data_IF_823153780293
#
_entry.id   IF_823153780293
#
_cell.length_a   1.000
_cell.length_b   1.000
_cell.length_c   1.000
_cell.angle_alpha   90.00
_cell.angle_beta   90.00
_cell.angle_gamma   90.00
#
_symmetry.space_group_name_H-M   'P 1'
#
loop_
_entity.id
_entity.type
_entity.pdbx_description
1 polymer ?
#
# COMPACT_ATOMS: atom_id res chain seq x y z
N UNK A 1 -9.79 5.04 9.29
CA UNK A 1 -9.68 4.68 8.13
C UNK A 1 -8.11 4.16 7.40
N UNK A 2 -8.22 3.41 7.12
CA UNK A 2 -6.72 2.19 7.27
C UNK A 2 -5.85 2.80 5.62
N UNK A 3 -4.59 2.90 5.85
CA UNK A 3 -3.94 3.25 4.55
C UNK A 3 -3.37 1.94 3.83
N UNK A 4 -3.60 2.17 2.77
CA UNK A 4 -3.28 1.51 1.77
C UNK A 4 -2.25 1.55 0.56
N UNK A 5 -1.17 0.54 0.71
CA UNK A 5 -0.44 0.56 -0.22
C UNK A 5 -0.62 -0.51 -1.04
N UNK A 6 -0.04 -0.27 -2.79
CA UNK A 6 -0.12 -1.97 -3.22
C UNK A 6 1.36 -2.65 -3.36
N UNK A 7 1.70 -3.58 -3.78
CA UNK A 7 2.70 -3.82 -4.49
C UNK A 7 2.97 -3.68 -6.32
N UNK A 8 4.32 -3.68 -6.86
CA UNK A 8 4.03 -3.35 -8.20
C UNK A 8 2.90 -4.44 -8.80
N UNK A 9 2.96 -5.76 -8.52
CA UNK A 9 1.75 -6.49 -9.18
C UNK A 9 0.50 -6.74 -8.23
N UNK A 10 0.19 -5.87 -7.46
CA UNK A 10 -1.13 -5.52 -7.42
C UNK A 10 -1.62 -3.94 -7.57
N UNK A 11 -0.89 -2.85 -8.68
CA UNK A 11 -1.39 -1.97 -9.04
C UNK A 11 -2.60 -2.42 -9.85
N UNK A 12 -3.77 -1.15 -9.42
CA UNK A 12 -4.94 -1.49 -10.00
C UNK A 12 -5.97 -2.09 -9.10
N UNK A 13 -5.75 -2.91 -7.48
CA UNK A 13 -6.31 -3.66 -6.93
C UNK A 13 -7.41 -2.38 -5.77
N UNK A 14 -6.56 -1.45 -6.22
CA UNK A 14 -7.13 -0.27 -5.04
C UNK A 14 -7.18 1.08 -6.39
N UNK A 15 -7.84 1.77 -6.33
CA UNK A 15 -8.07 2.94 -7.24
C UNK A 15 -7.09 3.52 -6.53
N UNK A 16 -6.15 4.64 -7.21
CA UNK A 16 -5.49 5.71 -6.65
C UNK A 16 -6.30 7.22 -6.71
N UNK A 17 -7.39 6.96 -6.43
CA UNK A 17 -8.32 8.26 -6.38
C UNK A 17 -8.91 7.95 -4.82
N UNK A 18 -8.53 6.53 -4.42
CA UNK A 18 -9.46 6.44 -2.73
C UNK A 18 -8.17 7.23 -1.88
N UNK A 19 -9.23 7.83 -0.88
CA UNK A 19 -8.36 8.59 0.34
C UNK A 19 -7.13 8.07 1.16
N UNK A 20 -7.33 6.37 0.85
CA UNK A 20 -6.58 5.32 1.87
C UNK A 20 -5.29 5.18 1.09
N UNK A 21 -5.78 5.64 -0.19
CA UNK A 21 -3.99 4.62 -1.30
C UNK A 21 -3.10 6.23 -0.98
N UNK A 22 -1.56 4.83 -0.68
CA UNK A 22 -0.61 5.60 -0.59
C UNK A 22 0.02 5.92 -1.74
N UNK A 23 0.41 4.23 -2.29
CA UNK A 23 1.02 3.82 -3.38
C UNK A 23 1.26 2.53 -3.84
N UNK A 24 1.93 2.28 -4.86
CA UNK A 24 2.18 1.05 -5.44
C UNK A 24 3.73 0.41 -5.06
N UNK A 25 4.57 1.54 -4.71
CA UNK A 25 6.22 0.90 -4.70
C UNK A 25 6.43 2.13 -3.76
N UNK A 26 7.46 1.03 -3.00
CA UNK A 26 7.97 1.50 -1.85
C UNK A 26 9.21 2.57 -1.91
N UNK A 27 9.19 2.95 -3.22
CA UNK A 27 10.20 4.70 -3.34
C UNK A 27 9.65 5.34 -3.00
N UNK A 28 8.43 5.52 -2.95
CA UNK A 28 7.21 6.81 -2.69
C UNK A 28 7.58 7.16 -1.12
N UNK A 29 7.42 8.20 -0.78
CA UNK A 29 7.89 8.06 0.75
C UNK A 29 6.67 8.03 1.44
N UNK A 30 5.52 8.83 1.41
CA UNK A 30 4.13 8.13 1.89
C UNK A 30 4.01 6.65 2.41
N UNK A 31 4.34 5.51 1.04
CA UNK A 31 4.59 4.48 1.66
C UNK A 31 5.60 4.14 2.32
N UNK A 32 7.03 4.47 1.95
CA UNK A 32 8.00 4.46 2.90
C UNK A 32 7.91 4.84 4.23
N UNK A 33 7.41 5.64 4.94
CA UNK A 33 7.17 6.47 6.07
C UNK A 33 6.09 5.22 6.63
N UNK A 34 5.30 4.96 6.00
CA UNK A 34 4.06 3.57 6.22
C UNK A 34 4.67 2.76 6.73
N UNK A 35 5.63 2.48 6.24
CA UNK A 35 6.19 0.95 5.98
C UNK A 35 7.12 0.68 7.36
N UNK A 36 7.95 1.98 7.72
CA UNK A 36 8.87 2.07 8.90
C UNK A 36 7.92 2.32 10.16
N UNK A 37 6.93 2.86 9.95
CA UNK A 37 6.23 3.91 11.48
C UNK A 37 5.19 2.76 11.56
N UNK A 38 4.65 1.80 10.73
CA UNK A 38 3.13 1.33 11.28
C UNK A 38 3.57 -0.09 12.31
N UNK A 39 2.68 -0.27 12.95
CA UNK A 39 2.81 -1.04 14.30
C UNK A 39 2.22 -2.40 13.71
N UNK A 40 1.21 -2.45 13.08
CA UNK A 40 0.25 -3.69 12.30
C UNK A 40 0.65 -3.49 10.66
N UNK A 41 0.74 -4.55 10.32
CA UNK A 41 0.35 -4.97 8.53
C UNK A 41 -0.26 -5.74 8.16
N UNK A 42 -1.43 -5.61 7.58
CA UNK A 42 -2.65 -6.77 6.68
C UNK A 42 -2.39 -6.95 5.72
N UNK A 43 -1.18 -7.86 5.15
CA UNK A 43 -0.98 -8.11 3.60
C UNK A 43 -1.98 -9.19 2.75
N UNK A 44 -2.76 -9.08 1.90
CA UNK A 44 -3.24 -9.76 0.83
C UNK A 44 -2.59 -10.23 -0.48
N UNK A 45 -2.56 -11.74 0.01
CA UNK A 45 -1.61 -12.34 -1.94
C UNK A 45 -0.43 -11.75 -1.87
N UNK A 46 0.44 -11.45 -1.12
CA UNK A 46 1.20 -10.75 -0.86
C UNK A 46 2.76 -11.88 -0.83
N UNK A 47 3.93 -12.11 -1.81
CA UNK A 47 4.81 -12.66 -1.29
C UNK A 47 6.23 -12.29 -0.12
N UNK A 48 6.03 -11.52 0.06
CA UNK A 48 7.45 -10.57 0.70
C UNK A 48 8.56 -10.80 -0.02
N UNK A 49 8.49 -10.50 -1.00
CA UNK A 49 9.73 -11.27 -2.22
C UNK A 49 10.66 -9.56 -2.36
N UNK A 50 11.52 -9.63 -3.01
CA UNK A 50 12.35 -8.50 -3.44
C UNK A 50 11.96 -7.08 -3.62
N UNK A 51 11.08 -6.85 -4.19
CA UNK A 51 10.25 -5.68 -4.26
C UNK A 51 9.93 -4.83 -2.74
N UNK A 52 9.28 -5.94 -1.68
CA UNK A 52 9.40 -5.56 -0.42
C UNK A 52 10.53 -5.78 0.51
N UNK A 53 11.79 -5.64 -0.51
CA UNK A 53 13.21 -5.90 0.67
C UNK A 53 12.96 -7.51 1.77
N UNK A 54 11.66 -8.26 1.74
CA UNK A 54 11.99 -10.03 1.85
C UNK A 54 10.86 -9.40 3.41
N UNK A 55 10.03 -8.16 3.17
CA UNK A 55 10.28 -7.89 4.71
C UNK A 55 11.22 -7.58 5.98
N UNK A 56 12.57 -7.19 5.41
CA UNK A 56 13.39 -6.52 6.58
C UNK A 56 13.72 -5.69 6.65
N UNK A 57 14.81 -5.11 7.73
CA UNK A 57 15.36 -3.79 7.80
C UNK A 57 16.20 -3.54 6.93
N UNK A 58 16.22 -2.11 6.46
CA UNK A 58 15.62 -1.02 7.58
C UNK A 58 14.22 -0.52 7.01
N UNK A 59 13.98 -1.13 6.16
CA UNK A 59 12.71 -0.55 5.79
C UNK A 59 11.48 -1.29 6.60
N UNK A 60 11.47 -2.29 6.81
CA UNK A 60 9.85 -3.25 7.28
C UNK A 60 10.91 -3.16 9.76
N UNK A 61 10.24 -2.38 10.39
CA UNK A 61 10.64 -2.27 11.78
C UNK A 61 10.11 -3.96 11.70
N UNK A 62 11.35 -4.70 13.18
CA UNK A 62 11.08 -6.03 12.97
C UNK A 62 10.12 -6.63 14.28
N UNK A 63 9.92 -5.25 15.20
CA UNK A 63 8.37 -5.22 16.16
C UNK A 63 7.12 -5.11 15.48
N UNK A 64 7.30 -4.89 14.09
CA UNK A 64 5.51 -5.04 13.27
C UNK A 64 5.33 -6.40 13.56
N UNK A 65 3.66 -6.24 13.91
CA UNK A 65 2.86 -7.59 13.53
C UNK A 65 2.52 -7.71 12.15
N UNK A 66 2.81 -8.62 11.72
CA UNK A 66 1.86 -8.82 10.26
C UNK A 66 0.99 -10.31 10.26
N UNK A 67 -0.24 -9.67 10.01
CA UNK A 67 -1.04 -10.77 9.39
C UNK A 67 -1.50 -10.72 7.85
N UNK A 68 -1.12 -12.29 7.67
CA UNK A 68 -0.67 -12.68 6.51
C UNK A 68 -1.69 -13.44 6.07
N UNK A 69 -2.19 -12.90 4.22
CA UNK A 69 -3.71 -13.82 3.98
C UNK A 69 -2.70 -14.26 2.24
N UNK A 70 -2.73 -15.36 2.23
CA UNK A 70 -2.24 -16.11 0.74
C UNK A 70 -2.93 -17.33 0.56
N UNK A 71 -3.13 -18.04 -0.58
CA UNK A 71 -3.47 -18.87 -1.21
C UNK A 71 -2.44 -20.02 -1.16
N UNK A 72 -1.28 -19.68 -1.07
CA UNK A 72 -0.35 -20.52 -1.04
C UNK A 72 -0.10 -20.73 0.14
N UNK A 73 -0.14 -21.98 1.23
CA UNK A 73 0.46 -22.32 1.93
C UNK A 73 1.76 -22.42 2.60
N UNK A 74 2.66 -21.94 1.23
CA UNK A 74 4.48 -22.33 1.34
C UNK A 74 4.94 -20.41 1.42
N UNK A 75 3.91 -19.67 1.00
CA UNK A 75 4.08 -18.23 1.42
C UNK A 75 4.05 -17.67 2.66
N UNK A 76 3.10 -18.23 3.45
CA UNK A 76 2.94 -18.00 4.79
C UNK A 76 4.15 -18.11 5.24
N UNK A 77 4.86 -16.81 5.94
CA UNK A 77 6.05 -16.77 7.24
C UNK A 77 7.41 -17.08 7.06
N UNK A 78 7.23 -17.01 5.12
CA UNK A 78 8.54 -17.68 4.15
C UNK A 78 9.48 -16.45 4.71
N UNK A 79 9.18 -15.62 4.61
CA UNK A 79 10.31 -13.97 4.25
C UNK A 79 10.77 -12.87 5.64
N UNK A 80 9.78 -13.32 6.37
CA UNK A 80 9.40 -12.43 7.45
C UNK A 80 8.23 -13.42 8.69
N UNK A 81 9.02 -13.67 9.94
CA UNK A 81 7.85 -13.74 11.03
C UNK A 81 6.43 -12.98 10.98
N UNK A 82 5.62 -13.50 11.27
CA UNK A 82 4.30 -13.32 11.31
C UNK A 82 3.27 -13.52 12.72
N UNK A 83 2.47 -12.86 12.67
CA UNK A 83 1.68 -12.89 14.23
C UNK A 83 0.45 -13.93 13.60
N UNK A 84 -0.37 -13.82 12.41
CA UNK A 84 -1.45 -14.40 11.58
C UNK A 84 -1.30 -14.88 10.74
N UNK A 85 -1.58 -16.28 10.02
CA UNK A 85 -1.28 -16.59 8.96
C UNK A 85 -2.91 -17.02 8.13
N UNK A 86 -3.33 -16.81 7.52
CA UNK A 86 -4.71 -17.22 6.65
C UNK A 86 -4.19 -17.78 5.34
N UNK A 87 -4.66 -19.43 5.33
CA UNK A 87 -4.41 -19.90 4.02
C UNK A 87 -5.68 -19.62 3.52
N UNK A 88 -5.85 -18.97 2.14
CA UNK A 88 -7.27 -18.71 1.62
C UNK A 88 -6.81 -18.14 0.28
N UNK A 89 -8.07 -17.67 -0.31
CA UNK A 89 -8.60 -17.16 -1.59
C UNK A 89 -8.80 -15.57 -0.76
N UNK A 90 -7.99 -14.64 -1.14
CA UNK A 90 -8.15 -12.95 -0.42
C UNK A 90 -9.30 -12.27 -0.84
N UNK A 91 -10.31 -12.66 -1.26
CA UNK A 91 -11.42 -12.36 -1.91
C UNK A 91 -12.03 -12.78 -0.68
N UNK A 92 -12.51 -14.31 -0.50
CA UNK A 92 -12.96 -14.84 0.02
C UNK A 92 -13.11 -14.38 1.68
N UNK A 93 -11.52 -14.61 2.11
CA UNK A 93 -11.47 -13.69 3.37
C UNK A 93 -11.64 -12.54 3.77
N UNK A 94 -11.64 -11.44 2.55
CA UNK A 94 -11.99 -10.23 2.90
C UNK A 94 -13.12 -10.26 3.14
N UNK A 95 -14.37 -10.94 2.29
CA UNK A 95 -15.69 -10.76 2.36
C UNK A 95 -16.29 -11.63 3.53
N UNK A 96 -15.34 -12.29 4.52
CA UNK A 96 -15.37 -12.41 5.86
C UNK A 96 -15.41 -11.78 7.02
N UNK A 97 -14.13 -10.92 6.69
CA UNK A 97 -13.77 -9.51 7.54
C UNK A 97 -14.23 -8.71 7.44
N UNK A 98 -15.15 -8.68 6.17
CA UNK A 98 -16.21 -7.00 6.18
C UNK A 98 -17.79 -7.55 7.13
N UNK A 99 -18.10 -8.90 7.03
CA UNK A 99 -18.93 -9.65 7.75
C UNK A 99 -18.66 -9.47 9.18
N UNK A 100 -17.68 -9.72 9.31
CA UNK A 100 -17.42 -9.47 11.06
C UNK A 100 -17.23 -8.50 11.74
N UNK A 101 -16.62 -7.66 10.74
CA UNK A 101 -16.59 -6.30 11.16
C UNK A 101 -17.63 -5.08 11.29
N UNK A 102 -18.73 -6.02 9.79
CA UNK A 102 -20.07 -4.79 9.90
C UNK A 102 -21.05 -5.56 11.24
N UNK A 103 -20.80 -6.61 12.04
CA UNK A 103 -21.39 -6.94 12.67
C UNK A 103 -20.95 -6.79 14.43
N UNK A 104 -19.28 -6.81 14.15
CA UNK A 104 -18.59 -6.31 15.71
C UNK A 104 -18.18 -5.23 15.88
N UNK A 105 -17.66 -4.52 14.74
CA UNK A 105 -16.95 -3.65 14.79
C UNK A 105 -17.26 -1.93 14.98
N UNK A 106 -17.03 -1.67 16.72
CA UNK A 106 -17.98 0.25 16.68
C UNK A 106 -17.73 0.89 15.96
N UNK A 107 -18.63 1.26 15.50
CA UNK A 107 -18.74 2.68 14.32
C UNK A 107 -17.79 3.71 15.02
N UNK A 108 -17.60 3.87 15.63
CA UNK A 108 -16.46 4.63 16.86
C UNK A 108 -15.23 4.66 16.48
N UNK A 109 -14.59 3.25 16.46
CA UNK A 109 -13.25 2.78 16.14
C UNK A 109 -13.13 2.77 14.33
N UNK A 110 -13.44 3.19 13.57
CA UNK A 110 -13.27 3.81 11.79
C UNK A 110 -12.97 4.54 11.73
N UNK A 111 -13.08 5.98 12.61
CA UNK A 111 -11.93 6.42 12.32
C UNK A 111 -10.70 7.07 12.86
N UNK A 112 -10.43 6.04 14.17
CA UNK A 112 -9.57 5.66 14.36
C UNK A 112 -8.31 6.26 13.92
N UNK A 113 -7.96 5.88 12.35
CA UNK A 113 -6.81 6.02 11.83
C UNK A 113 -6.68 7.45 10.97
N UNK A 114 -7.84 8.08 10.72
CA UNK A 114 -7.81 8.99 10.43
C UNK A 114 -6.68 10.33 10.06
N UNK A 115 -5.99 10.29 11.50
CA UNK A 115 -5.21 11.54 11.33
C UNK A 115 -4.05 11.29 10.76
N UNK A 116 -3.15 10.01 11.26
CA UNK A 116 -2.39 9.09 10.86
C UNK A 116 -2.54 9.30 9.21
N UNK A 117 -3.96 8.62 8.45
CA UNK A 117 -3.87 8.20 7.29
C UNK A 117 -3.82 9.92 6.46
N UNK A 118 -4.83 11.17 7.10
CA UNK A 118 -4.56 12.19 6.50
C UNK A 118 -3.00 12.95 6.48
N UNK A 119 -1.86 12.59 7.94
CA UNK A 119 -0.50 13.22 7.39
C UNK A 119 0.20 12.34 5.98
N UNK A 120 -0.20 11.35 5.94
CA UNK A 120 0.63 10.36 4.61
C UNK A 120 0.02 10.59 3.71
N UNK A 121 -1.03 10.93 3.35
CA UNK A 121 -1.81 11.75 2.23
C UNK A 121 -1.26 13.16 1.59
N UNK A 122 -0.80 13.80 2.62
CA UNK A 122 -0.40 14.96 2.62
C UNK A 122 0.96 15.12 2.27
N UNK A 123 2.15 14.05 2.67
CA UNK A 123 3.16 13.64 1.72
C UNK A 123 3.41 13.42 0.32
N UNK A 124 2.31 12.27 0.36
CA UNK A 124 1.76 12.07 -1.25
C UNK A 124 1.05 12.84 -1.92
N UNK A 125 0.62 14.23 -1.47
CA UNK A 125 0.47 15.06 -2.50
C UNK A 125 1.41 16.26 -2.67
N UNK A 126 2.55 16.33 -1.78
CA UNK A 126 3.96 17.33 -1.60
C UNK A 126 4.49 16.08 -2.70
N UNK A 127 5.13 15.17 -2.84
CA UNK A 127 6.01 14.57 -3.36
C UNK A 127 4.95 14.45 -5.14
N UNK A 128 3.66 14.46 -5.26
CA UNK A 128 2.89 14.62 -6.45
C UNK A 128 3.36 15.89 -6.87
N UNK A 129 2.77 16.93 -5.91
CA UNK A 129 3.31 18.43 -6.53
C UNK A 129 4.54 18.69 -7.12
N UNK A 130 5.92 18.21 -6.44
CA UNK A 130 7.15 18.03 -6.81
C UNK A 130 7.56 17.31 -8.04
N UNK A 131 6.84 16.43 -8.21
CA UNK A 131 6.83 15.55 -9.73
C UNK A 131 6.23 16.37 -10.93
N UNK A 132 5.48 17.16 -10.55
CA UNK A 132 4.45 17.72 -11.50
C UNK A 132 5.80 18.79 -12.54
N UNK A 133 6.92 19.36 -12.12
CA UNK A 133 7.58 19.99 -12.77
C UNK A 133 8.71 19.31 -13.70
N UNK A 134 8.69 17.80 -13.61
CA UNK A 134 9.18 17.06 -14.39
C UNK A 134 8.34 16.24 -15.28
N UNK A 135 7.16 16.32 -15.08
CA UNK A 135 5.52 15.74 -15.62
C UNK A 135 4.85 16.89 -16.54
N UNK A 136 5.70 18.14 -16.24
CA UNK A 136 5.02 19.26 -17.27
C UNK A 136 6.48 19.77 -18.09
N UNK A 137 7.53 19.09 -18.15
CA UNK A 137 8.22 19.61 -19.00
C UNK A 137 8.74 19.55 -20.41
N UNK A 138 8.59 20.71 -20.54
CA UNK A 138 8.47 21.19 -22.20
C UNK A 138 10.53 20.75 -23.05
N UNK A 139 10.77 20.07 -22.20
CA UNK A 139 12.60 20.62 -22.64
C UNK A 139 12.51 19.41 -23.32
N UNK A 140 13.51 19.58 -25.07
CA UNK A 140 13.87 18.59 -25.78
C UNK A 140 15.50 17.99 -25.43
N UNK A 141 15.63 16.77 -25.64
CA UNK A 141 15.22 15.82 -26.02
C UNK A 141 13.58 15.44 -24.77
N UNK A 142 12.61 15.02 -24.91
CA UNK A 142 11.29 14.80 -24.14
C UNK A 142 12.07 13.74 -22.75
N UNK A 143 10.98 14.42 -21.58
CA UNK A 143 11.37 13.22 -20.74
C UNK A 143 10.35 11.94 -20.82
N UNK A 144 10.95 10.65 -20.42
CA UNK A 144 9.74 9.51 -20.30
C UNK A 144 8.58 9.95 -19.65
N UNK A 145 9.17 10.46 -18.67
CA UNK A 145 8.18 10.90 -17.56
C UNK A 145 6.65 11.99 -18.70
N UNK A 146 7.47 12.86 -19.18
CA UNK A 146 6.37 14.01 -19.30
C UNK A 146 5.41 13.16 -20.87
N UNK A 147 6.20 11.90 -21.43
CA UNK A 147 5.42 10.96 -22.14
C UNK A 147 4.18 10.35 -21.68
N UNK A 148 4.90 9.61 -20.67
CA UNK A 148 3.85 8.90 -19.62
C UNK A 148 2.91 10.01 -19.21
N UNK A 149 2.85 11.30 -18.28
CA UNK A 149 1.75 11.97 -18.01
C UNK A 149 0.64 12.50 -19.23
N UNK A 150 0.92 12.70 -20.60
CA UNK A 150 0.58 12.67 -21.58
C UNK A 150 -0.57 11.37 -21.72
N UNK A 151 0.18 10.70 -21.68
CA UNK A 151 -0.55 9.35 -22.16
C UNK A 151 -1.97 9.17 -21.06
N UNK A 152 -1.43 9.22 -20.07
CA UNK A 152 -2.34 9.25 -18.59
C UNK A 152 -3.00 9.96 -18.88
N UNK A 153 -3.12 11.24 -19.33
CA UNK A 153 -3.94 12.20 -20.04
C UNK A 153 -5.21 11.84 -20.50
N UNK A 154 -4.77 11.63 -21.72
CA UNK A 154 -5.54 11.06 -22.64
C UNK A 154 -6.31 10.18 -22.66
N UNK A 155 -5.89 8.60 -21.68
CA UNK A 155 -6.56 7.35 -21.88
C UNK A 155 -7.64 7.67 -20.52
N UNK A 156 -9.07 7.35 -20.99
CA UNK A 156 -9.98 7.81 -19.69
C UNK A 156 -9.98 6.69 -18.34
#
# INVERSE_FOLDING_TARGET
MIPSGTTINGIGSIGSDKKTFLDSYLINASYRIAALEVDVVVSFGCKWDYSLFYGAQPLWNQDQKVIQIDIDPKEIGKNRPIEVGIVGDCKAVIHQLLNEMGRNLPKSKITEWTEWNNYLQEIRKNQLNSNLKILESKKLPMKPERLIYELFDFIP
#
